data_IF_209868698560
#
_entry.id   IF_209868698560
#
_cell.length_a   1.000
_cell.length_b   1.000
_cell.length_c   1.000
_cell.angle_alpha   90.00
_cell.angle_beta   90.00
_cell.angle_gamma   90.00
#
_symmetry.space_group_name_H-M   'P 1'
#
loop_
_entity.id
_entity.type
_entity.pdbx_description
1 polymer ?
#
# COMPACT_ATOMS: atom_id res chain seq x y z
N UNK A 1 -27.14 16.26 -88.00
CA UNK A 1 -27.17 17.23 -87.31
C UNK A 1 -26.33 17.14 -85.94
N UNK A 2 -25.18 17.41 -85.80
CA UNK A 2 -24.91 18.09 -84.16
C UNK A 2 -23.34 18.46 -84.70
N UNK A 3 -23.73 19.72 -84.52
CA UNK A 3 -22.33 21.07 -84.73
C UNK A 3 -20.83 20.48 -84.39
N UNK A 4 -20.61 21.53 -85.57
CA UNK A 4 -18.81 21.48 -85.33
C UNK A 4 -18.62 23.29 -84.40
N UNK A 5 -18.11 23.17 -83.65
CA UNK A 5 -17.27 24.08 -82.76
C UNK A 5 -15.83 24.16 -82.49
N UNK A 6 -15.11 24.32 -83.32
CA UNK A 6 -14.31 25.87 -83.24
C UNK A 6 -12.89 25.43 -81.86
N UNK A 7 -11.87 25.25 -82.74
CA UNK A 7 -10.61 25.46 -81.54
C UNK A 7 -10.58 26.82 -81.03
N UNK A 8 -9.94 26.86 -80.11
CA UNK A 8 -8.68 28.32 -79.69
C UNK A 8 -7.86 27.81 -78.40
N UNK A 9 -6.82 28.07 -79.06
CA UNK A 9 -5.71 28.49 -78.49
C UNK A 9 -5.22 28.14 -76.93
N UNK A 10 -4.00 27.43 -77.24
CA UNK A 10 -2.62 27.24 -76.16
C UNK A 10 -2.56 28.59 -75.77
N UNK A 11 -2.46 29.07 -74.47
CA UNK A 11 -1.71 29.99 -73.59
C UNK A 11 -0.82 29.48 -72.82
N UNK A 12 0.11 29.25 -72.44
CA UNK A 12 1.25 28.63 -71.38
C UNK A 12 1.25 29.50 -71.07
N UNK A 13 0.85 28.80 -69.22
CA UNK A 13 1.22 29.64 -67.89
C UNK A 13 2.69 28.73 -67.18
N UNK A 14 3.65 29.36 -67.70
CA UNK A 14 4.59 28.74 -67.41
C UNK A 14 4.67 29.19 -65.59
N UNK A 15 3.75 28.25 -64.85
CA UNK A 15 4.08 28.72 -63.12
C UNK A 15 5.30 28.34 -62.68
N UNK A 16 5.73 29.30 -61.93
CA UNK A 16 6.85 28.90 -61.09
C UNK A 16 6.47 27.97 -59.95
N UNK A 17 6.76 26.85 -59.89
CA UNK A 17 6.60 26.05 -58.95
C UNK A 17 8.05 26.38 -57.90
N UNK A 18 7.18 27.07 -57.17
CA UNK A 18 7.81 27.76 -55.81
C UNK A 18 7.77 26.46 -54.63
N UNK A 19 8.58 25.55 -54.92
CA UNK A 19 8.64 24.78 -53.73
C UNK A 19 9.48 25.68 -52.41
N UNK A 20 8.40 25.67 -51.51
CA UNK A 20 8.71 26.30 -49.84
C UNK A 20 9.25 24.79 -49.38
N UNK A 21 10.69 25.01 -49.11
CA UNK A 21 11.22 24.28 -48.27
C UNK A 21 10.80 24.75 -47.11
N UNK A 22 9.89 24.24 -46.25
CA UNK A 22 9.51 24.05 -45.05
C UNK A 22 10.83 23.13 -44.02
N UNK A 23 11.66 23.69 -43.72
CA UNK A 23 12.64 23.29 -43.14
C UNK A 23 12.22 23.02 -41.43
N UNK A 24 12.08 21.33 -41.16
CA UNK A 24 11.47 22.11 -39.80
C UNK A 24 12.50 22.23 -39.01
N UNK A 25 12.53 23.50 -38.82
CA UNK A 25 13.49 24.14 -37.49
C UNK A 25 13.07 23.88 -36.09
N UNK A 26 14.32 22.80 -35.55
CA UNK A 26 13.85 22.43 -34.20
C UNK A 26 12.99 20.88 -33.85
N UNK A 27 13.36 20.00 -34.36
CA UNK A 27 12.70 18.90 -33.81
C UNK A 27 13.02 19.10 -31.95
N UNK A 28 11.83 18.78 -31.38
CA UNK A 28 12.20 18.08 -29.68
C UNK A 28 11.78 17.00 -29.45
N UNK A 29 12.51 16.49 -28.98
CA UNK A 29 11.86 14.66 -28.72
C UNK A 29 11.10 15.24 -27.85
N UNK A 30 9.69 14.87 -27.30
CA UNK A 30 8.94 14.44 -26.64
C UNK A 30 9.04 12.57 -26.12
N UNK A 31 9.83 12.63 -24.47
CA UNK A 31 9.45 10.90 -24.16
C UNK A 31 8.56 10.62 -23.95
N UNK A 32 7.73 9.73 -23.73
CA UNK A 32 6.32 8.96 -22.76
C UNK A 32 7.10 7.87 -22.30
N UNK A 33 7.34 7.63 -21.13
CA UNK A 33 7.09 6.34 -20.42
C UNK A 33 6.09 5.78 -19.23
N UNK A 34 6.18 4.57 -19.28
CA UNK A 34 4.78 4.18 -18.36
C UNK A 34 5.13 2.25 -18.24
N UNK A 35 4.66 2.27 -17.02
CA UNK A 35 4.96 0.72 -16.89
C UNK A 35 3.40 0.43 -16.35
N UNK A 36 2.77 -1.14 -16.94
CA UNK A 36 1.55 -1.56 -16.69
C UNK A 36 1.81 -2.29 -15.80
N UNK A 37 1.07 -2.79 -14.70
CA UNK A 37 1.27 -3.87 -13.99
C UNK A 37 0.18 -4.41 -13.94
N UNK A 38 0.34 -5.55 -14.03
CA UNK A 38 -0.77 -6.81 -13.91
C UNK A 38 -0.92 -7.27 -12.26
N UNK A 39 -1.78 -6.41 -11.51
CA UNK A 39 -1.85 -6.32 -10.01
C UNK A 39 -3.89 -6.44 -10.31
N UNK A 40 -4.11 -7.03 -9.80
CA UNK A 40 -5.70 -6.93 -9.79
C UNK A 40 -6.33 -5.79 -9.56
N UNK A 41 -5.49 -5.23 -8.23
CA UNK A 41 -5.64 -3.45 -7.60
C UNK A 41 -4.30 -2.86 -7.61
N UNK A 42 -4.12 -1.84 -7.33
CA UNK A 42 -4.03 -0.44 -6.80
C UNK A 42 -3.98 -0.10 -5.49
N UNK A 43 -2.79 -0.30 -4.62
CA UNK A 43 -2.86 0.35 -3.58
C UNK A 43 -3.14 1.80 -3.43
N UNK A 44 -4.21 2.26 -2.73
CA UNK A 44 -4.14 3.96 -2.39
C UNK A 44 -3.23 4.46 -2.15
N UNK A 45 -2.41 5.53 -2.15
CA UNK A 45 -1.59 6.26 -2.12
C UNK A 45 -1.32 6.21 -0.01
N UNK A 46 -2.58 7.04 0.76
CA UNK A 46 -2.64 7.32 1.56
C UNK A 46 -2.29 5.75 2.36
N UNK A 47 -2.34 4.39 1.86
CA UNK A 47 -2.05 3.11 2.32
C UNK A 47 -0.55 3.01 1.95
N UNK A 48 0.47 3.68 1.50
CA UNK A 48 2.05 3.23 0.99
C UNK A 48 2.46 3.78 2.01
N UNK A 49 2.57 4.33 2.82
CA UNK A 49 3.17 5.14 4.38
C UNK A 49 2.78 5.91 5.47
N UNK A 50 2.19 5.15 6.67
CA UNK A 50 1.18 5.07 7.32
C UNK A 50 2.00 5.24 8.81
N UNK A 51 1.90 6.53 9.44
CA UNK A 51 2.19 6.35 10.86
C UNK A 51 1.19 6.02 11.64
N UNK A 52 0.70 4.85 12.46
CA UNK A 52 -0.22 5.12 13.78
C UNK A 52 0.44 5.01 14.98
N UNK A 53 -0.02 6.50 15.23
CA UNK A 53 -0.02 7.08 16.61
C UNK A 53 -0.36 6.15 17.98
N UNK A 54 0.15 5.70 18.63
CA UNK A 54 -0.29 5.49 20.21
C UNK A 54 -0.56 6.77 20.57
N UNK A 55 -1.61 6.37 21.23
CA UNK A 55 -1.54 7.44 23.11
C UNK A 55 -0.39 7.30 24.29
N UNK A 56 -0.30 8.55 24.29
CA UNK A 56 0.95 8.56 25.32
C UNK A 56 0.25 8.10 26.85
N UNK A 57 0.95 7.05 27.11
CA UNK A 57 0.67 6.46 28.44
C UNK A 57 1.99 6.40 29.53
N UNK A 58 1.14 6.12 31.29
CA UNK A 58 2.09 6.46 32.29
C UNK A 58 3.12 4.95 32.23
N UNK A 59 4.30 4.97 32.21
CA UNK A 59 4.85 3.54 31.94
C UNK A 59 4.27 2.65 33.19
N UNK A 60 3.61 2.79 34.52
CA UNK A 60 3.19 2.44 35.26
C UNK A 60 2.08 1.16 34.87
N UNK A 61 1.45 1.91 33.75
CA UNK A 61 0.32 1.35 33.42
C UNK A 61 0.42 0.03 32.35
N UNK A 62 1.86 -0.29 32.20
CA UNK A 62 2.69 -1.69 31.95
C UNK A 62 3.43 -2.69 32.65
N UNK A 63 3.30 -2.13 33.73
CA UNK A 63 3.58 -2.84 34.77
C UNK A 63 2.83 -3.86 36.16
N UNK A 64 1.64 -3.53 35.03
CA UNK A 64 0.84 -4.79 36.12
C UNK A 64 0.04 -5.94 34.57
N UNK A 65 -0.39 -6.67 34.84
CA UNK A 65 -0.81 -7.40 33.83
C UNK A 65 -2.50 -6.73 33.53
N UNK A 66 -2.75 -6.83 31.64
CA UNK A 66 -2.16 -7.86 30.99
C UNK A 66 -0.67 -6.56 30.50
N UNK A 67 -0.62 -5.37 30.82
CA UNK A 67 0.45 -4.15 30.54
C UNK A 67 0.42 -4.03 28.86
N UNK A 68 -1.38 -3.75 28.90
CA UNK A 68 -1.81 -3.23 27.63
C UNK A 68 -1.90 -1.93 27.84
N UNK A 69 -2.02 -1.20 26.14
CA UNK A 69 -2.63 -0.02 26.13
C UNK A 69 -3.98 -0.31 24.98
N UNK A 70 -4.59 1.10 25.03
CA UNK A 70 -5.32 0.55 23.92
C UNK A 70 -5.27 0.68 22.21
N UNK A 71 -6.41 0.16 21.91
CA UNK A 71 -5.73 -0.09 20.25
C UNK A 71 -6.48 0.79 19.39
N UNK A 72 -5.37 1.32 18.60
CA UNK A 72 -5.20 2.11 17.51
C UNK A 72 -5.51 1.38 16.10
N UNK A 73 -6.77 2.44 15.15
CA UNK A 73 -7.37 1.91 14.37
C UNK A 73 -6.20 2.18 13.20
N UNK A 74 -5.95 2.00 11.92
CA UNK A 74 -5.38 1.87 10.69
C UNK A 74 -6.01 1.15 9.68
N UNK A 75 -6.41 1.56 8.06
CA UNK A 75 -7.02 1.00 7.40
C UNK A 75 -5.92 0.53 6.24
N UNK A 76 -5.76 -0.64 5.11
CA UNK A 76 -5.33 -0.72 4.46
C UNK A 76 -5.83 -0.64 3.49
N UNK A 77 -6.08 0.21 1.97
CA UNK A 77 -7.08 0.40 0.83
C UNK A 77 -6.59 0.04 -0.28
N UNK A 78 -7.62 -0.41 -0.98
CA UNK A 78 -7.28 -0.84 -2.44
C UNK A 78 -8.10 -0.69 -3.26
N UNK A 79 -8.02 0.07 -4.18
CA UNK A 79 -8.28 0.74 -5.22
C UNK A 79 -8.47 0.41 -6.91
N UNK A 80 -9.63 0.80 -8.20
CA UNK A 80 -9.35 0.19 -8.96
C UNK A 80 -9.22 -1.36 -9.53
N UNK A 81 -10.00 -1.65 -8.68
CA UNK A 81 -9.40 -3.65 -8.22
C UNK A 81 -11.11 -3.90 -10.05
N UNK A 82 -10.13 -4.47 -10.84
CA UNK A 82 -10.64 -5.57 -11.63
C UNK A 82 -11.42 -6.58 -11.19
N UNK A 83 -12.92 -6.69 -10.90
CA UNK A 83 -13.51 -7.69 -10.59
C UNK A 83 -13.21 -8.87 -11.63
N UNK A 84 -12.94 -8.24 -12.96
CA UNK A 84 -13.08 -9.79 -14.35
C UNK A 84 -11.51 -10.40 -14.10
N UNK A 85 -11.16 -9.83 -13.35
CA UNK A 85 -9.63 -10.84 -13.24
C UNK A 85 -10.08 -12.34 -12.87
N UNK A 86 -8.59 -13.33 -12.98
CA UNK A 86 -8.67 -14.59 -12.62
C UNK A 86 -8.67 -14.87 -11.33
N UNK A 87 -7.62 -14.02 -10.38
CA UNK A 87 -7.55 -13.93 -9.21
C UNK A 87 -8.43 -13.18 -8.16
N UNK A 88 -9.48 -13.67 -7.70
CA UNK A 88 -10.76 -13.83 -7.15
C UNK A 88 -10.39 -13.37 -5.38
N UNK A 89 -9.23 -13.67 -5.31
CA UNK A 89 -9.24 -13.46 -3.88
C UNK A 89 -7.89 -12.55 -3.21
N UNK A 90 -7.58 -11.71 -2.54
CA UNK A 90 -6.49 -11.10 -1.85
C UNK A 90 -6.62 -11.13 -0.14
N UNK A 91 -5.10 -11.99 -0.47
CA UNK A 91 -4.89 -11.67 1.00
C UNK A 91 -3.72 -10.53 1.35
N UNK A 92 -4.06 -9.97 2.70
CA UNK A 92 -2.83 -9.25 2.86
C UNK A 92 -2.29 -9.67 4.15
N UNK A 93 -0.63 -9.45 4.58
CA UNK A 93 -0.04 -10.26 5.44
C UNK A 93 1.22 -9.25 6.14
N UNK A 94 1.36 -9.25 7.07
CA UNK A 94 1.93 -8.32 7.81
C UNK A 94 3.56 -8.75 8.03
N UNK A 95 4.49 -8.37 7.77
CA UNK A 95 5.51 -8.81 8.29
C UNK A 95 7.06 -8.07 8.89
N UNK A 96 7.51 -8.33 10.15
CA UNK A 96 8.47 -7.52 10.73
C UNK A 96 9.22 -8.37 11.38
N UNK A 97 10.02 -7.73 12.26
CA UNK A 97 11.01 -8.30 13.89
C UNK A 97 10.19 -8.54 14.56
N UNK A 98 10.34 -9.67 14.53
CA UNK A 98 9.64 -10.39 16.27
C UNK A 98 10.25 -9.97 17.09
N UNK A 99 8.96 -9.85 18.30
CA UNK A 99 9.53 -9.77 19.82
C UNK A 99 9.63 -11.34 20.32
N UNK A 100 11.08 -11.49 20.48
CA UNK A 100 11.31 -12.92 21.15
C UNK A 100 10.81 -13.47 22.83
N UNK A 101 11.51 -11.67 23.83
CA UNK A 101 10.81 -11.41 24.87
C UNK A 101 9.32 -12.00 24.94
N UNK A 102 8.21 -11.79 24.15
CA UNK A 102 7.08 -12.35 24.07
C UNK A 102 6.83 -13.91 24.55
N UNK A 103 7.90 -14.78 24.29
CA UNK A 103 7.71 -15.89 24.78
C UNK A 103 7.09 -17.08 23.55
N UNK A 104 5.90 -17.43 23.76
CA UNK A 104 5.18 -18.40 23.06
C UNK A 104 4.34 -17.97 21.85
N UNK A 105 3.94 -16.06 23.00
CA UNK A 105 3.18 -15.31 21.57
C UNK A 105 4.58 -14.21 20.54
N UNK A 106 5.45 -14.75 20.58
CA UNK A 106 6.59 -14.21 19.35
C UNK A 106 6.29 -13.77 18.25
N UNK A 107 5.40 -14.71 17.81
CA UNK A 107 4.61 -14.21 16.58
C UNK A 107 3.22 -13.59 16.38
N UNK A 108 3.25 -13.22 17.60
CA UNK A 108 1.84 -12.12 17.20
C UNK A 108 2.54 -10.41 17.35
N UNK A 109 4.07 -10.40 17.50
CA UNK A 109 4.48 -9.09 18.34
C UNK A 109 5.27 -8.69 17.73
N UNK A 110 5.46 -7.39 16.82
CA UNK A 110 6.76 -6.58 16.60
C UNK A 110 7.25 -6.30 17.69
N UNK A 111 9.15 -6.52 17.29
CA UNK A 111 9.69 -5.59 18.13
C UNK A 111 9.44 -3.89 18.38
N UNK A 112 9.72 -3.33 19.51
CA UNK A 112 10.03 -1.71 19.77
C UNK A 112 11.52 -1.56 19.66
N UNK A 113 11.81 -0.40 19.22
CA UNK A 113 13.67 0.20 19.18
C UNK A 113 13.22 1.33 20.57
N UNK A 114 14.15 2.25 21.04
CA UNK A 114 14.32 2.76 22.27
C UNK A 114 14.75 2.55 23.61
N UNK A 115 14.30 2.87 24.40
CA UNK A 115 14.74 2.39 26.17
C UNK A 115 13.52 1.49 26.47
N UNK A 116 12.92 0.86 25.39
CA UNK A 116 11.65 -0.04 26.03
C UNK A 116 12.02 -1.24 24.95
N UNK A 117 13.07 -1.22 24.06
CA UNK A 117 13.27 -2.84 23.32
C UNK A 117 13.31 -3.97 24.11
N UNK A 118 12.74 -5.03 23.90
CA UNK A 118 13.01 -5.99 25.00
C UNK A 118 11.63 -6.04 26.14
N UNK A 119 11.11 -4.89 26.17
CA UNK A 119 9.93 -4.79 27.09
C UNK A 119 8.38 -4.53 26.58
N UNK A 120 8.53 -3.55 25.39
CA UNK A 120 7.43 -3.39 24.67
C UNK A 120 7.27 -4.32 23.16
N UNK A 121 5.97 -4.70 22.89
CA UNK A 121 6.13 -4.94 21.78
C UNK A 121 4.97 -4.32 20.97
N UNK A 122 4.56 -4.63 19.44
CA UNK A 122 3.28 -4.25 18.79
C UNK A 122 2.69 -5.61 18.39
N UNK A 123 1.21 -5.26 19.35
CA UNK A 123 0.72 -6.56 18.43
C UNK A 123 -0.46 -6.04 17.54
N UNK A 124 -0.92 -7.12 16.69
CA UNK A 124 -1.37 -6.52 15.75
C UNK A 124 -3.32 -7.21 15.56
N UNK A 125 -4.35 -6.83 15.55
CA UNK A 125 -5.70 -7.15 15.47
C UNK A 125 -6.48 -6.90 13.74
N UNK A 126 -6.78 -8.24 13.68
CA UNK A 126 -7.40 -8.49 12.17
C UNK A 126 -8.62 -7.55 12.10
N UNK A 127 -9.25 -7.84 10.61
CA UNK A 127 -10.15 -6.74 10.47
C UNK A 127 -11.45 -6.76 11.08
N UNK A 128 -11.54 -8.40 11.88
CA UNK A 128 -13.01 -8.06 12.53
C UNK A 128 -11.99 -7.15 14.03
N UNK A 129 -11.35 -6.29 14.07
CA UNK A 129 -11.01 -5.68 15.39
C UNK A 129 -10.76 -6.44 16.84
N UNK A 130 -10.67 -7.54 16.57
CA UNK A 130 -10.61 -8.14 17.94
C UNK A 130 -9.27 -9.10 18.39
N UNK A 131 -9.62 -9.77 16.78
CA UNK A 131 -8.61 -11.40 16.77
C UNK A 131 -7.07 -11.13 16.54
N UNK A 132 -6.14 -11.73 17.22
CA UNK A 132 -5.09 -11.45 17.30
C UNK A 132 -4.61 -11.72 16.16
N UNK A 133 -3.59 -10.62 15.06
CA UNK A 133 -2.86 -11.45 13.31
C UNK A 133 -1.35 -11.77 13.76
N UNK A 134 -1.63 -12.96 13.60
CA UNK A 134 -0.08 -13.60 13.48
C UNK A 134 0.86 -13.46 12.18
N UNK A 135 2.00 -12.44 12.73
CA UNK A 135 2.86 -12.37 11.70
C UNK A 135 3.13 -13.26 10.79
N UNK A 136 3.17 -12.88 9.39
CA UNK A 136 3.50 -13.88 8.11
C UNK A 136 1.45 -14.65 7.44
N UNK A 137 0.83 -14.55 8.54
CA UNK A 137 -0.42 -15.26 8.44
C UNK A 137 -0.90 -13.98 7.48
N UNK A 138 -2.19 -14.96 6.49
CA UNK A 138 -2.91 -14.09 6.06
C UNK A 138 -3.97 -13.48 6.61
N UNK A 139 -4.68 -11.81 6.85
CA UNK A 139 -6.14 -11.78 7.69
C UNK A 139 -7.10 -12.63 6.96
N UNK A 140 -8.48 -12.47 8.34
CA UNK A 140 -9.53 -13.69 8.18
C UNK A 140 -9.16 -15.01 8.28
N UNK A 141 -8.37 -15.34 8.89
CA UNK A 141 -7.83 -16.56 8.74
C UNK A 141 -7.33 -17.61 8.02
N UNK A 142 -6.49 -16.62 7.22
CA UNK A 142 -5.82 -17.24 5.69
C UNK A 142 -6.46 -17.15 4.71
N UNK A 143 -8.11 -16.68 4.91
CA UNK A 143 -9.20 -17.01 3.89
C UNK A 143 -9.09 -15.57 2.93
N UNK A 144 -8.48 -14.39 3.69
CA UNK A 144 -8.67 -13.15 2.82
C UNK A 144 -9.98 -12.52 2.26
N UNK A 145 -9.80 -11.74 1.12
CA UNK A 145 -11.00 -10.77 0.72
C UNK A 145 -11.12 -11.59 -0.82
N UNK A 146 -12.29 -11.63 -1.31
CA UNK A 146 -12.91 -11.25 -2.37
C UNK A 146 -12.65 -10.01 -3.14
N UNK A 147 -11.73 -10.11 -4.57
CA UNK A 147 -11.75 -9.01 -5.21
C UNK A 147 -13.17 -8.79 -5.91
N UNK A 148 -14.32 -8.19 -5.63
CA UNK A 148 -15.62 -8.36 -6.41
C UNK A 148 -15.62 -7.40 -6.64
N UNK A 149 -15.02 -5.88 -6.27
CA UNK A 149 -15.42 -4.38 -6.30
C UNK A 149 -14.47 -3.76 -6.83
N UNK A 150 -14.73 -2.34 -7.12
CA UNK A 150 -14.07 -1.05 -7.40
C UNK A 150 -12.67 -1.10 -6.62
N UNK A 151 -13.18 -1.39 -5.41
CA UNK A 151 -12.38 -0.57 -3.97
C UNK A 151 -12.74 -2.00 -2.97
N UNK A 152 -11.56 -1.80 -1.78
CA UNK A 152 -11.66 -3.12 -0.82
C UNK A 152 -11.00 -1.94 0.30
N UNK A 153 -11.81 -1.99 1.30
CA UNK A 153 -10.73 -1.70 2.73
C UNK A 153 -10.70 -2.73 3.50
N UNK A 154 -9.49 -2.84 4.46
CA UNK A 154 -9.41 -3.21 5.81
C UNK A 154 -8.80 -2.85 6.72
N UNK A 155 -9.89 -2.45 7.60
CA UNK A 155 -9.48 -1.54 8.57
C UNK A 155 -8.61 -2.90 9.84
N UNK A 156 -7.82 -2.25 10.31
CA UNK A 156 -6.87 -3.36 11.63
C UNK A 156 -6.99 -2.23 12.78
N UNK A 157 -6.47 -3.30 13.83
CA UNK A 157 -5.97 -2.02 14.66
C UNK A 157 -4.69 -2.90 15.00
N UNK A 158 -3.86 -1.88 16.02
CA UNK A 158 -2.38 -1.98 16.46
C UNK A 158 -3.02 -1.57 18.12
N UNK A 159 -1.82 -2.48 18.74
CA UNK A 159 -1.67 -2.25 20.46
C UNK A 159 -0.45 -2.33 20.89
N UNK A 160 -0.11 -1.59 22.26
CA UNK A 160 1.59 -1.75 22.53
C UNK A 160 1.03 -2.75 23.76
N UNK A 161 1.92 -3.68 24.07
CA UNK A 161 1.70 -4.49 25.32
C UNK A 161 3.39 -4.70 25.68
N UNK A 162 3.29 -4.68 26.74
CA UNK A 162 4.69 -4.99 27.36
C UNK A 162 4.72 -6.85 27.67
N UNK A 163 6.23 -6.90 27.63
CA UNK A 163 6.92 -8.49 27.82
C UNK A 163 6.81 -9.52 28.57
N UNK A 164 6.47 -10.19 29.72
CA UNK A 164 5.84 -10.77 30.39
C UNK A 164 7.02 -10.85 31.34
N UNK A 165 8.22 -10.31 31.05
CA UNK A 165 9.21 -10.37 32.34
C UNK A 165 9.36 -8.88 32.38
N UNK A 166 9.14 -7.73 31.47
CA UNK A 166 9.03 -6.78 31.73
C UNK A 166 8.14 -6.23 32.81
N UNK A 167 6.94 -6.92 32.62
CA UNK A 167 5.91 -6.80 33.71
C UNK A 167 6.46 -7.24 35.50
N UNK A 168 6.49 -8.29 35.50
CA UNK A 168 6.86 -9.38 36.57
C UNK A 168 8.41 -8.21 36.98
N UNK A 169 8.96 -7.65 36.70
CA UNK A 169 10.51 -6.92 37.00
C UNK A 169 9.76 -5.32 36.96
N UNK A 170 9.19 -5.01 36.69
CA UNK A 170 8.24 -3.34 36.61
C UNK A 170 9.41 -2.51 36.04
N UNK A 171 9.95 -3.21 34.41
CA UNK A 171 11.29 -2.55 34.18
C UNK A 171 10.79 -1.70 32.80
N UNK A 172 9.52 -1.37 32.65
CA UNK A 172 8.96 -0.62 31.56
C UNK A 172 9.57 0.89 31.97
N UNK A 173 10.36 1.66 31.08
CA UNK A 173 10.64 3.43 31.11
C UNK A 173 9.66 4.34 30.54
N UNK A 174 9.32 5.84 30.72
CA UNK A 174 9.44 6.69 30.29
C UNK A 174 10.19 6.82 29.27
N UNK A 175 9.44 6.87 27.54
CA UNK A 175 10.65 7.13 26.80
C UNK A 175 9.79 6.78 25.22
N UNK A 176 10.38 7.10 24.29
CA UNK A 176 10.25 6.96 23.20
C UNK A 176 9.96 5.44 22.72
N UNK A 177 9.22 5.10 21.64
CA UNK A 177 9.52 3.18 21.24
C UNK A 177 8.69 3.26 19.86
N UNK A 178 9.51 3.22 19.05
CA UNK A 178 8.98 3.01 17.49
C UNK A 178 9.17 1.62 17.33
N UNK A 179 8.38 1.19 16.28
CA UNK A 179 8.19 -0.61 15.32
C UNK A 179 7.98 -0.18 13.84
N UNK A 180 8.16 -0.83 13.31
CA UNK A 180 7.84 -1.04 11.74
C UNK A 180 7.10 -2.28 11.53
N UNK A 181 7.05 -2.24 9.91
CA UNK A 181 6.14 -3.34 9.63
C UNK A 181 5.80 -3.11 8.57
N UNK A 182 6.11 -4.30 7.88
CA UNK A 182 5.83 -4.20 5.69
C UNK A 182 4.41 -5.23 5.92
N UNK A 183 3.74 -4.64 5.28
CA UNK A 183 2.40 -5.72 4.31
C UNK A 183 2.56 -5.89 2.78
N UNK A 184 2.64 -7.11 2.72
CA UNK A 184 2.55 -7.43 1.56
C UNK A 184 0.84 -7.79 1.23
N UNK A 185 0.64 -8.08 -0.21
CA UNK A 185 -0.61 -8.53 -0.94
C UNK A 185 -0.12 -9.86 -1.91
N UNK A 186 -0.81 -10.78 -1.28
CA UNK A 186 -0.80 -11.71 -2.38
C UNK A 186 -2.28 -12.80 -3.24
N UNK A 187 -2.53 -12.13 -4.28
CA UNK A 187 -3.65 -12.90 -4.84
C UNK A 187 -3.67 -14.43 -5.72
N UNK A 188 -4.84 -14.83 -5.17
CA UNK A 188 -5.14 -15.98 -5.72
C UNK A 188 -6.37 -16.11 -6.41
#
# INVERSE_FOLDING_TARGET
MRNVRSATSISGVAGCLSLLLALPVGAVNITFDGELLDRPCQIDYASLNQTVQFLERPAKDFHESPGKGPAEKFNIRLIQCNANTIWKTVKLKFNGNRESAMKEQADYFLKVTGVNAGKLAIGLLDTDGITPLKLGDAHNRGMGNSVNRDALQFDFKAYVQATPDAIAQKSVQPGEYKSVVNFELVYE
#
